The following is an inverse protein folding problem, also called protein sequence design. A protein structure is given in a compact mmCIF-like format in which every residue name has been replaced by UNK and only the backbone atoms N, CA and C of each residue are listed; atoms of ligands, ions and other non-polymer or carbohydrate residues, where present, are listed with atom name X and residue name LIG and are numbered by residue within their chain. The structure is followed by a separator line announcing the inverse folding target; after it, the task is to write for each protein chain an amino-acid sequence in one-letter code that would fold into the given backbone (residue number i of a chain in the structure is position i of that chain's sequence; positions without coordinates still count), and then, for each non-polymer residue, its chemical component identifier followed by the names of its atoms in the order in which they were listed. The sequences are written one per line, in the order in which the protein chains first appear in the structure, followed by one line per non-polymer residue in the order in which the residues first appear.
data_IF_421261690030
#
_entry.id   IF_421261690030
#
_cell.length_a   1.000
_cell.length_b   1.000
_cell.length_c   1.000
_cell.angle_alpha   90.00
_cell.angle_beta   90.00
_cell.angle_gamma   90.00
#
_symmetry.space_group_name_H-M   'P 1'
#
loop_
_entity.id
_entity.type
_entity.pdbx_description
1 polymer ?
#
# COMPACT_ATOMS: atom_id res chain seq x y z
N UNK A 1 -28.38 -0.38 2.71
CA UNK A 1 -26.82 0.89 2.09
C UNK A 1 -25.81 0.92 3.10
N UNK A 2 -24.79 -0.04 3.08
CA UNK A 2 -24.18 -0.26 4.10
C UNK A 2 -22.45 0.80 3.86
N UNK A 3 -22.26 1.94 4.86
CA UNK A 3 -21.16 2.82 4.44
C UNK A 3 -20.22 1.96 5.15
N UNK A 4 -19.26 1.66 4.55
CA UNK A 4 -17.87 1.19 4.75
C UNK A 4 -16.93 2.46 5.32
N UNK A 5 -16.77 3.05 6.25
CA UNK A 5 -15.87 4.15 7.02
C UNK A 5 -14.81 3.15 7.19
N UNK A 6 -14.04 3.01 6.22
CA UNK A 6 -11.98 2.52 6.32
C UNK A 6 -11.64 3.42 7.22
N UNK A 7 -11.19 2.66 8.54
CA UNK A 7 -10.74 3.37 9.91
C UNK A 7 -9.31 3.22 9.63
N UNK A 8 -8.91 4.14 8.86
CA UNK A 8 -6.94 4.73 9.03
C UNK A 8 -6.94 4.23 10.57
N UNK A 9 -6.37 3.30 11.23
CA UNK A 9 -5.15 3.17 12.16
C UNK A 9 -4.18 3.70 12.07
N UNK A 10 -3.36 5.10 12.05
CA UNK A 10 -2.11 5.27 12.10
C UNK A 10 -1.94 5.13 13.98
N UNK A 11 -0.89 4.29 14.12
CA UNK A 11 -0.97 4.46 15.57
C UNK A 11 -0.33 5.84 15.79
N UNK A 12 -0.87 6.71 16.94
CA UNK A 12 -0.10 7.95 17.30
C UNK A 12 0.90 7.31 18.66
N UNK A 13 2.33 8.28 19.12
CA UNK A 13 3.11 8.18 19.72
C UNK A 13 3.53 9.55 20.01
N UNK A 14 3.01 10.64 20.41
CA UNK A 14 3.38 12.08 20.64
C UNK A 14 4.50 11.80 22.10
N UNK A 15 5.24 11.82 21.94
CA UNK A 15 6.64 12.31 23.18
C UNK A 15 6.56 13.76 23.36
N UNK A 16 6.06 14.26 23.72
CA UNK A 16 6.47 15.93 24.25
C UNK A 16 7.81 15.95 25.31
N UNK A 17 9.04 16.06 24.71
CA UNK A 17 10.03 16.32 25.38
C UNK A 17 10.69 17.84 25.07
N UNK A 18 9.73 18.46 26.53
CA UNK A 18 10.65 19.74 26.16
C UNK A 18 12.15 20.21 26.71
N UNK A 19 12.76 19.72 25.95
CA UNK A 19 14.74 20.09 25.93
C UNK A 19 14.83 21.38 25.19
N UNK A 20 15.28 22.33 26.15
CA UNK A 20 16.18 23.52 25.32
C UNK A 20 17.38 23.08 25.52
N UNK A 21 18.05 22.34 24.91
CA UNK A 21 19.54 21.85 24.08
C UNK A 21 19.72 22.26 22.81
N UNK A 22 20.59 22.57 22.42
CA UNK A 22 20.81 22.99 20.94
C UNK A 22 20.96 21.88 19.90
N UNK A 23 19.48 22.13 19.67
CA UNK A 23 18.93 20.58 18.63
C UNK A 23 19.56 20.72 17.07
N UNK A 24 20.75 19.44 17.13
CA UNK A 24 20.54 18.65 15.83
C UNK A 24 19.31 18.48 15.27
N UNK A 25 18.51 18.78 14.77
CA UNK A 25 16.97 18.21 14.71
C UNK A 25 17.53 17.35 13.36
N UNK A 26 16.92 16.25 14.02
CA UNK A 26 17.02 14.83 13.70
C UNK A 26 15.89 14.66 12.78
N UNK A 27 15.28 15.01 11.34
CA UNK A 27 14.18 14.81 10.74
C UNK A 27 13.61 14.04 10.94
N UNK A 28 12.70 13.16 11.57
CA UNK A 28 12.13 12.29 11.28
C UNK A 28 11.41 11.51 10.12
N UNK A 29 11.89 10.37 9.50
CA UNK A 29 11.47 9.89 8.32
C UNK A 29 9.73 9.96 8.18
N UNK A 30 9.38 10.46 7.08
CA UNK A 30 7.74 9.97 6.99
C UNK A 30 7.38 8.78 6.64
N UNK A 31 6.69 8.20 6.48
CA UNK A 31 6.22 6.57 6.35
C UNK A 31 5.50 7.34 4.49
N UNK A 32 5.55 6.53 3.50
CA UNK A 32 5.45 6.39 2.63
C UNK A 32 3.50 6.99 1.93
N UNK A 33 2.92 7.77 0.92
CA UNK A 33 1.71 7.93 1.04
C UNK A 33 1.00 7.13 -0.25
N UNK A 34 0.42 5.69 0.02
CA UNK A 34 0.29 4.63 -0.64
C UNK A 34 -1.36 4.57 -1.32
N UNK A 35 -1.54 4.82 -2.53
CA UNK A 35 -2.78 4.24 -3.30
C UNK A 35 -3.05 3.42 -4.20
N UNK A 36 -3.46 2.08 -4.30
CA UNK A 36 -3.62 0.37 -4.11
C UNK A 36 -4.71 0.88 -5.84
N UNK A 37 -5.14 1.91 -6.07
CA UNK A 37 -6.69 2.28 -6.97
C UNK A 37 -7.57 2.11 -6.05
N UNK A 38 -8.88 1.73 -6.80
CA UNK A 38 -10.05 1.54 -6.92
C UNK A 38 -10.58 0.38 -6.60
N UNK A 39 -11.65 0.11 -5.95
CA UNK A 39 -12.12 -1.31 -5.94
C UNK A 39 -12.89 -1.68 -7.09
N UNK A 40 -12.93 -3.12 -7.63
CA UNK A 40 -13.11 -3.68 -9.08
C UNK A 40 -14.16 -4.25 -9.45
N UNK A 41 -14.56 -5.05 -10.61
CA UNK A 41 -15.24 -6.07 -10.51
C UNK A 41 -14.34 -6.59 -11.97
N UNK A 42 -14.09 -8.11 -11.99
CA UNK A 42 -13.75 -8.60 -13.50
C UNK A 42 -13.85 -10.04 -13.19
N UNK A 43 -14.00 -10.33 -14.35
CA UNK A 43 -14.25 -12.36 -14.67
C UNK A 43 -13.35 -12.91 -14.04
N UNK A 44 -13.34 -14.22 -14.30
CA UNK A 44 -12.28 -15.51 -14.16
C UNK A 44 -11.79 -15.51 -15.73
N UNK A 45 -10.68 -15.49 -15.26
CA UNK A 45 -9.58 -15.91 -16.49
C UNK A 45 -8.97 -14.89 -17.25
N UNK A 46 -9.93 -12.99 -16.74
CA UNK A 46 -9.44 -11.66 -17.18
C UNK A 46 -8.29 -11.75 -16.51
N UNK A 47 -7.38 -11.13 -17.38
CA UNK A 47 -6.08 -10.75 -16.86
C UNK A 47 -6.67 -8.51 -15.99
N UNK A 48 -6.59 -9.07 -14.75
CA UNK A 48 -6.12 -7.57 -14.41
C UNK A 48 -4.87 -6.76 -14.20
N UNK A 49 -4.88 -5.24 -14.19
CA UNK A 49 -4.13 -4.87 -14.62
C UNK A 49 -3.90 -3.97 -13.11
N UNK A 50 -2.77 -4.09 -12.44
CA UNK A 50 -2.23 -3.65 -10.98
C UNK A 50 -2.16 -2.02 -11.39
N UNK A 51 -2.50 -0.79 -11.33
CA UNK A 51 -2.05 0.45 -11.39
C UNK A 51 -1.93 1.50 -10.07
N UNK A 52 -0.66 1.31 -9.27
CA UNK A 52 -0.62 1.59 -7.67
C UNK A 52 -0.12 2.97 -8.29
N UNK A 53 0.05 3.80 -7.40
CA UNK A 53 0.62 5.30 -7.27
C UNK A 53 1.36 5.64 -5.51
N UNK A 54 2.28 5.60 -5.68
CA UNK A 54 3.03 6.02 -4.37
C UNK A 54 4.25 7.49 -4.06
N UNK A 55 3.95 7.96 -2.71
CA UNK A 55 4.99 9.40 -2.88
C UNK A 55 5.50 9.32 -1.58
N UNK A 56 6.62 9.69 -1.72
CA UNK A 56 7.30 10.08 -0.44
C UNK A 56 7.96 11.38 0.30
N UNK A 57 7.13 11.65 1.09
CA UNK A 57 7.21 13.32 1.56
C UNK A 57 8.87 14.00 1.67
N UNK A 58 9.76 13.15 2.01
CA UNK A 58 11.25 13.45 2.72
C UNK A 58 12.19 12.61 2.11
N UNK A 59 11.79 11.20 1.33
CA UNK A 59 12.58 10.35 0.58
C UNK A 59 12.28 9.93 -0.90
N UNK A 60 12.78 9.07 -1.31
CA UNK A 60 12.56 8.48 -2.16
C UNK A 60 12.26 7.13 -2.20
N UNK A 61 10.89 6.42 -2.71
CA UNK A 61 10.74 5.04 -2.71
C UNK A 61 11.56 3.74 -3.57
N UNK A 62 11.88 2.99 -2.96
CA UNK A 62 12.91 1.95 -3.40
C UNK A 62 12.07 0.71 -3.63
N UNK A 63 10.38 0.27 -3.19
CA UNK A 63 10.26 -0.92 -3.53
C UNK A 63 8.66 -1.09 -3.62
N UNK A 64 8.16 -1.04 -4.28
CA UNK A 64 6.66 -1.86 -4.43
C UNK A 64 6.35 -3.04 -4.50
N UNK A 65 5.67 -3.53 -3.88
CA UNK A 65 5.36 -5.30 -3.73
C UNK A 65 4.27 -5.47 -3.73
N UNK A 66 3.54 -6.45 -4.81
CA UNK A 66 1.94 -6.33 -4.80
C UNK A 66 1.48 -7.65 -3.92
N UNK A 67 0.46 -8.01 -2.83
CA UNK A 67 0.20 -9.31 -2.32
C UNK A 67 -1.06 -9.30 -3.71
N UNK A 68 -1.45 -9.70 -4.70
CA UNK A 68 -2.53 -9.84 -5.33
C UNK A 68 -3.60 -10.42 -4.96
N UNK A 69 -3.57 -11.74 -4.17
CA UNK A 69 -4.78 -12.48 -4.35
C UNK A 69 -4.95 -12.63 -2.61
N UNK A 70 -4.49 -11.47 -1.80
CA UNK A 70 -4.57 -11.09 -0.49
C UNK A 70 -4.42 -12.46 0.61
N UNK A 71 -2.97 -13.80 0.22
CA UNK A 71 -2.92 -14.44 0.52
C UNK A 71 -1.76 -14.50 1.73
N UNK A 72 -1.26 -13.02 1.49
CA UNK A 72 0.01 -12.71 2.72
C UNK A 72 1.19 -12.71 2.07
N UNK A 73 1.26 -13.33 0.97
CA UNK A 73 2.69 -13.28 0.07
C UNK A 73 2.74 -12.47 -0.88
N UNK A 74 3.57 -11.78 -1.09
CA UNK A 74 3.85 -10.76 -2.16
C UNK A 74 4.34 -11.77 -3.12
N UNK A 75 3.34 -11.30 -4.11
CA UNK A 75 3.62 -11.99 -5.88
C UNK A 75 4.63 -10.97 -6.40
N UNK A 76 5.05 -9.61 -5.96
CA UNK A 76 5.74 -8.96 -6.93
C UNK A 76 6.64 -7.74 -6.33
N UNK A 77 7.97 -7.45 -7.12
CA UNK A 77 9.25 -7.10 -6.14
C UNK A 77 8.92 -5.86 -7.34
N UNK A 78 8.76 -4.90 -7.47
CA UNK A 78 9.64 -3.60 -8.57
C UNK A 78 9.86 -2.75 -7.94
N UNK A 79 11.48 -2.59 -8.17
CA UNK A 79 12.52 -1.06 -7.51
C UNK A 79 11.50 0.41 -7.92
N UNK A 80 10.53 0.48 -9.14
CA UNK A 80 10.33 2.02 -9.56
C UNK A 80 8.91 1.91 -10.30
N UNK A 81 8.33 0.86 -10.39
CA UNK A 81 6.71 0.71 -10.48
C UNK A 81 6.04 0.10 -9.71
N UNK A 82 4.83 1.17 -9.36
CA UNK A 82 3.64 -0.09 -8.54
C UNK A 82 2.66 -0.95 -9.60
N UNK A 83 3.12 -1.01 -10.78
CA UNK A 83 2.74 -1.59 -12.09
C UNK A 83 2.53 -3.01 -11.97
N UNK A 84 1.46 -3.70 -12.13
CA UNK A 84 1.83 -5.39 -12.32
C UNK A 84 0.41 -6.44 -13.05
N UNK A 85 0.16 -7.53 -13.38
CA UNK A 85 -0.80 -8.09 -13.35
C UNK A 85 -1.16 -9.12 -13.03
N UNK A 86 -2.22 -9.72 -12.61
CA UNK A 86 -2.73 -11.44 -12.34
C UNK A 86 -4.09 -11.40 -13.38
N UNK A 87 -4.23 -12.71 -12.74
CA UNK A 87 -5.34 -13.38 -13.28
C UNK A 87 -5.95 -14.53 -12.12
N UNK A 88 -7.10 -14.01 -12.26
CA UNK A 88 -7.83 -15.33 -11.14
C UNK A 88 -8.63 -16.26 -11.65
N UNK A 89 -8.13 -17.39 -11.32
CA UNK A 89 -8.83 -18.73 -11.56
C UNK A 89 -9.95 -18.74 -11.10
N UNK A 90 -10.81 -18.29 -9.86
CA UNK A 90 -11.98 -18.60 -9.25
C UNK A 90 -12.51 -16.98 -8.99
N UNK A 91 -13.98 -17.03 -8.90
CA UNK A 91 -14.68 -16.34 -8.69
C UNK A 91 -14.60 -16.27 -7.41
N UNK A 92 -14.78 -14.78 -6.62
CA UNK A 92 -14.69 -14.74 -4.88
C UNK A 92 -14.37 -13.34 -4.84
N UNK A 93 -14.42 -12.88 -3.60
CA UNK A 93 -13.72 -11.87 -3.23
C UNK A 93 -12.34 -11.57 -2.85
N UNK A 94 -11.13 -11.08 -3.39
CA UNK A 94 -9.88 -10.78 -2.83
C UNK A 94 -9.20 -9.23 -2.51
N UNK A 95 -8.77 -9.63 -1.62
CA UNK A 95 -8.28 -7.87 -0.97
C UNK A 95 -7.19 -7.83 -1.30
N UNK A 96 -6.38 -7.62 -2.54
CA UNK A 96 -5.12 -6.95 -2.94
C UNK A 96 -4.70 -5.99 -1.87
N UNK A 97 -3.25 -5.98 -1.72
CA UNK A 97 -2.65 -4.98 -1.19
C UNK A 97 -1.10 -4.59 -1.86
N UNK A 98 -1.13 -2.88 -2.04
CA UNK A 98 0.00 -3.09 -2.66
C UNK A 98 0.90 -2.42 -1.05
N UNK A 99 2.36 -3.03 -0.79
CA UNK A 99 3.09 -2.19 -0.09
C UNK A 99 4.08 -1.37 -0.48
N UNK A 100 5.04 -0.91 -0.30
CA UNK A 100 5.44 0.17 -0.56
C UNK A 100 6.90 0.63 0.80
N UNK A 101 7.98 0.69 0.16
CA UNK A 101 8.88 0.84 1.29
C UNK A 101 9.97 1.92 0.76
N UNK A 102 10.52 3.04 1.40
CA UNK A 102 11.33 3.71 1.44
C UNK A 102 12.88 3.78 1.69
N UNK A 103 13.89 4.70 0.88
CA UNK A 103 15.07 4.42 1.39
C UNK A 103 15.76 4.48 2.82
N UNK A 104 15.05 4.98 3.69
CA UNK A 104 15.09 5.53 5.42
C UNK A 104 14.13 4.18 6.09
N UNK A 105 13.77 3.34 5.07
CA UNK A 105 13.32 2.18 5.52
C UNK A 105 11.81 2.16 6.42
N UNK A 106 11.11 3.38 5.65
CA UNK A 106 9.49 3.60 6.35
C UNK A 106 8.87 2.46 5.04
N UNK A 107 7.86 2.29 6.03
CA UNK A 107 6.67 1.23 5.06
C UNK A 107 5.45 1.46 5.49
N UNK A 108 4.72 1.85 4.39
CA UNK A 108 3.34 1.82 4.28
C UNK A 108 2.77 0.75 3.11
N UNK A 109 1.21 0.52 2.89
CA UNK A 109 0.39 0.29 2.13
C UNK A 109 -0.94 0.44 1.94
N UNK A 110 -1.70 0.10 1.29
CA UNK A 110 -3.16 0.36 0.69
C UNK A 110 -3.88 -0.93 -0.18
N UNK A 111 -5.26 -0.78 0.17
CA UNK A 111 -5.68 -2.40 0.06
C UNK A 111 -6.97 -1.81 -1.20
N UNK A 112 -7.38 -2.41 -1.85
CA UNK A 112 -8.59 -2.85 -3.21
C UNK A 112 -9.29 -4.63 -2.84
N UNK A 113 -10.72 -4.02 -2.93
CA UNK A 113 -11.25 -5.29 -3.18
C UNK A 113 -11.75 -5.38 -4.39
N UNK A 114 -11.20 -6.59 -5.07
CA UNK A 114 -11.35 -6.91 -6.34
C UNK A 114 -12.47 -8.36 -6.50
N UNK A 115 -13.29 -8.03 -6.59
CA UNK A 115 -15.11 -8.53 -6.75
C UNK A 115 -14.79 -9.90 -8.14
N UNK A 116 -14.08 -10.98 -7.63
CA UNK A 116 -14.37 -12.01 -9.41
C UNK A 116 -15.53 -12.61 -9.82
N UNK A 117 -15.84 -12.58 -10.80
CA UNK A 117 -17.17 -13.37 -11.15
C UNK A 117 -17.34 -13.96 -11.82
N UNK A 118 -17.75 -15.26 -12.31
CA UNK A 118 -17.95 -16.52 -13.58
C UNK A 118 -18.27 -15.44 -14.57
#
# INVERSE_FOLDING_TARGET
MKLFIKILIVLNFVFLITSCATGNVIEENKVPLVNAGNDISVSVGEEFNFDGVASDPDGVIISYEWDANGDGVYDTYCGGCAKDSYVFDKAGIYTARLKVTDDDGGVAFDEITIVVEE
#
